data_IF_776973743991
#
_entry.id   IF_776973743991
#
_cell.length_a   1.000
_cell.length_b   1.000
_cell.length_c   1.000
_cell.angle_alpha   90.00
_cell.angle_beta   90.00
_cell.angle_gamma   90.00
#
_symmetry.space_group_name_H-M   'P 1'
#
loop_
_entity.id
_entity.type
_entity.pdbx_description
1 polymer ?
#
# COMPACT_ATOMS: atom_id res chain seq x y z
N UNK A 1 -15.49 1.69 35.20
CA UNK A 1 -14.23 2.57 34.74
C UNK A 1 -14.02 2.01 33.30
N UNK A 2 -14.23 2.49 32.35
CA UNK A 2 -13.65 2.18 31.07
C UNK A 2 -12.25 2.52 30.90
N UNK A 3 -12.03 1.74 30.87
CA UNK A 3 -10.49 1.43 30.32
C UNK A 3 -10.52 2.21 28.80
N UNK A 4 -10.12 3.42 28.66
CA UNK A 4 -9.69 4.22 27.40
C UNK A 4 -8.70 2.89 26.75
N UNK A 5 -8.73 2.66 25.62
CA UNK A 5 -8.42 1.59 25.15
C UNK A 5 -7.32 2.84 24.23
N UNK A 6 -6.06 4.00 24.17
CA UNK A 6 -5.38 4.02 23.23
C UNK A 6 -5.49 3.90 22.20
N UNK A 7 -6.31 4.13 21.01
CA UNK A 7 -6.23 3.66 20.04
C UNK A 7 -4.63 3.91 19.12
N UNK A 8 -4.27 2.79 19.27
CA UNK A 8 -2.46 3.16 18.76
C UNK A 8 -2.50 3.84 17.15
N UNK A 9 -1.66 4.66 17.50
CA UNK A 9 -1.87 6.31 16.30
C UNK A 9 -0.93 5.69 15.26
N UNK A 10 -1.02 5.04 14.07
CA UNK A 10 -0.14 4.38 13.09
C UNK A 10 0.59 5.65 12.60
N UNK A 11 1.88 5.87 12.17
CA UNK A 11 2.39 6.77 11.11
C UNK A 11 1.91 6.72 9.92
N UNK A 12 1.72 8.25 9.43
CA UNK A 12 1.48 8.57 7.98
C UNK A 12 2.41 8.54 6.65
N UNK A 13 3.91 8.00 6.99
CA UNK A 13 4.75 8.23 5.54
C UNK A 13 5.50 6.81 6.05
N UNK A 14 5.73 6.13 5.13
CA UNK A 14 6.72 5.20 4.88
C UNK A 14 7.94 5.34 5.86
N UNK A 15 8.62 6.56 5.67
CA UNK A 15 9.97 6.59 6.05
C UNK A 15 9.48 6.74 8.29
N UNK A 16 8.46 7.15 8.69
CA UNK A 16 8.33 7.12 9.63
C UNK A 16 8.36 5.63 10.48
N UNK A 17 8.44 4.80 9.34
CA UNK A 17 8.12 3.11 9.96
C UNK A 17 9.32 2.81 9.63
N UNK A 18 10.58 3.45 9.64
CA UNK A 18 11.92 3.54 9.06
C UNK A 18 12.21 2.50 8.26
N UNK A 19 11.48 2.84 7.32
CA UNK A 19 11.29 2.02 5.84
C UNK A 19 11.38 3.08 4.55
N UNK A 20 12.15 2.61 3.30
CA UNK A 20 11.92 3.45 1.86
C UNK A 20 12.06 2.28 0.91
N UNK A 21 11.55 2.90 -0.56
CA UNK A 21 11.91 2.50 -1.53
C UNK A 21 13.32 2.70 -1.78
N UNK A 22 13.87 1.36 -2.26
CA UNK A 22 15.04 1.75 -3.42
C UNK A 22 15.20 2.03 -4.68
N UNK A 23 15.80 2.07 -5.11
CA UNK A 23 16.28 2.29 -6.94
C UNK A 23 15.40 1.28 -7.57
N UNK A 24 15.41 0.07 -6.99
CA UNK A 24 14.73 -1.20 -7.70
C UNK A 24 13.52 -0.87 -7.30
N UNK A 25 12.78 -0.50 -6.81
CA UNK A 25 11.11 -0.21 -6.07
C UNK A 25 11.20 -1.53 -4.95
N UNK A 26 12.25 -2.12 -4.24
CA UNK A 26 12.21 -2.72 -2.79
C UNK A 26 12.17 -1.66 -2.03
N UNK A 27 10.88 -1.82 -0.80
CA UNK A 27 11.10 -1.87 0.38
C UNK A 27 11.99 -2.28 1.54
N UNK A 28 12.83 -1.27 1.75
CA UNK A 28 14.11 -1.51 2.62
C UNK A 28 14.36 -0.95 3.63
N UNK A 29 14.29 -1.26 5.31
CA UNK A 29 14.74 -0.91 6.10
C UNK A 29 15.60 -0.16 5.98
N UNK A 30 15.38 1.81 6.15
CA UNK A 30 16.76 2.59 6.13
C UNK A 30 17.75 2.73 6.43
N UNK A 31 18.12 2.23 7.90
CA UNK A 31 19.02 1.75 8.64
C UNK A 31 19.43 0.39 8.18
N UNK A 32 19.51 -0.55 8.29
CA UNK A 32 19.90 -2.10 8.30
C UNK A 32 19.72 -2.32 6.93
N UNK A 33 19.59 -1.46 5.75
CA UNK A 33 18.94 -2.05 4.57
C UNK A 33 18.37 -3.36 4.15
N UNK A 34 17.50 -4.02 5.26
CA UNK A 34 16.87 -5.38 5.10
C UNK A 34 15.60 -5.04 4.47
N UNK A 35 15.30 -6.49 4.28
CA UNK A 35 13.87 -6.27 4.28
C UNK A 35 12.86 -5.88 4.55
N UNK A 36 11.18 -5.77 4.40
CA UNK A 36 10.62 -5.73 5.16
C UNK A 36 10.18 -7.33 6.22
N UNK A 37 10.06 -6.53 7.74
CA UNK A 37 9.44 -7.83 8.64
C UNK A 37 8.24 -7.58 8.75
N UNK A 38 7.27 -8.63 9.37
CA UNK A 38 5.88 -8.75 9.73
C UNK A 38 5.76 -8.97 11.08
N UNK A 39 6.69 -9.76 11.77
CA UNK A 39 6.86 -9.94 13.31
C UNK A 39 7.62 -8.77 13.81
N UNK A 40 6.95 -7.47 14.07
CA UNK A 40 7.91 -6.75 15.39
C UNK A 40 7.59 -6.78 16.34
N UNK A 41 6.57 -7.35 17.11
CA UNK A 41 6.45 -7.72 18.61
C UNK A 41 6.05 -8.99 18.61
N UNK A 42 6.50 -9.84 18.51
CA UNK A 42 6.88 -11.46 18.78
C UNK A 42 5.39 -11.70 19.23
N UNK A 43 5.42 -11.17 20.21
CA UNK A 43 3.83 -12.01 21.62
C UNK A 43 2.70 -11.10 21.10
N UNK A 44 2.78 -10.13 20.02
CA UNK A 44 1.35 -9.17 19.77
C UNK A 44 1.39 -8.99 18.13
N UNK A 45 0.59 -10.58 17.90
CA UNK A 45 0.12 -11.05 16.74
C UNK A 45 -1.02 -9.86 16.11
N UNK A 46 -1.63 -9.40 17.32
CA UNK A 46 -3.05 -8.35 16.89
C UNK A 46 -2.37 -7.05 16.50
N UNK A 47 -1.05 -6.42 17.51
CA UNK A 47 -0.48 -5.07 16.75
C UNK A 47 0.29 -5.25 15.49
N UNK A 48 0.90 -6.70 15.33
CA UNK A 48 1.63 -7.11 13.93
C UNK A 48 1.07 -6.80 12.93
N UNK A 49 -0.81 -7.56 12.65
CA UNK A 49 -1.43 -7.38 11.79
C UNK A 49 -1.92 -5.81 11.36
N UNK A 50 -2.52 -4.84 12.66
CA UNK A 50 -2.63 -3.56 12.76
C UNK A 50 -1.36 -2.81 12.10
N UNK A 51 -0.42 -2.88 12.68
CA UNK A 51 0.89 -2.58 11.94
C UNK A 51 1.32 -3.03 10.56
N UNK A 52 1.06 -3.77 10.22
CA UNK A 52 1.07 -4.47 8.60
C UNK A 52 -0.62 -3.79 7.87
N UNK A 53 -1.32 -3.45 8.24
CA UNK A 53 -2.23 -2.96 7.37
C UNK A 53 -2.37 -1.26 7.13
N UNK A 54 -1.73 -1.29 8.55
CA UNK A 54 -1.36 0.51 8.40
C UNK A 54 -0.03 0.94 7.16
N UNK A 55 0.73 0.07 7.54
CA UNK A 55 2.23 0.42 6.20
C UNK A 55 1.20 0.05 5.25
N UNK A 56 0.53 -0.87 4.82
CA UNK A 56 0.33 -1.67 3.82
C UNK A 56 -0.85 -0.08 2.91
N UNK A 57 -1.72 0.63 3.60
CA UNK A 57 -2.59 1.90 3.15
C UNK A 57 -1.13 3.03 3.12
N UNK A 58 -0.40 3.36 3.51
CA UNK A 58 0.71 4.09 3.38
C UNK A 58 1.72 3.83 1.91
N UNK A 59 2.11 2.98 1.87
CA UNK A 59 2.31 2.16 0.00
C UNK A 59 1.63 2.13 -0.60
N UNK A 60 0.29 1.91 -0.19
CA UNK A 60 -0.57 2.18 -1.40
C UNK A 60 -0.99 3.88 -1.88
N UNK A 61 -0.63 4.58 -1.25
CA UNK A 61 -0.90 5.85 -1.20
C UNK A 61 0.59 5.99 -2.12
N UNK A 62 1.75 6.00 -1.51
CA UNK A 62 3.22 5.95 -2.46
C UNK A 62 3.17 5.49 -3.86
N UNK A 63 2.33 4.59 -4.15
CA UNK A 63 2.48 3.54 -5.67
C UNK A 63 1.51 4.41 -6.41
N UNK A 64 0.50 4.93 -6.02
CA UNK A 64 -0.37 5.72 -6.40
C UNK A 64 0.44 7.10 -7.21
N UNK A 65 1.29 7.38 -6.52
CA UNK A 65 2.08 8.51 -6.91
C UNK A 65 2.65 8.64 -7.60
N UNK A 66 3.51 7.48 -7.62
CA UNK A 66 4.59 6.89 -8.82
C UNK A 66 3.61 6.93 -10.11
N UNK A 67 2.71 6.35 -9.83
CA UNK A 67 1.48 5.81 -11.54
C UNK A 67 1.49 7.06 -11.54
N UNK A 68 1.50 8.15 -11.45
CA UNK A 68 1.04 9.31 -11.86
C UNK A 68 2.71 10.28 -12.03
N UNK A 69 3.36 10.41 -11.30
CA UNK A 69 4.46 11.23 -11.54
C UNK A 69 5.78 10.52 -12.74
N UNK A 70 5.86 8.50 -12.07
CA UNK A 70 6.98 8.50 -12.90
C UNK A 70 6.38 7.36 -14.01
N UNK A 71 5.48 7.09 -14.31
CA UNK A 71 4.50 6.25 -15.34
C UNK A 71 3.74 6.90 -15.90
N UNK A 72 3.37 8.53 -15.97
CA UNK A 72 2.92 9.58 -16.35
C UNK A 72 1.11 8.81 -16.65
N UNK A 73 0.81 8.03 -15.78
CA UNK A 73 -0.71 7.28 -16.19
C UNK A 73 -1.70 8.62 -15.22
N UNK A 74 -2.73 8.86 -16.06
CA UNK A 74 -3.84 9.54 -15.75
C UNK A 74 -4.54 8.62 -14.46
N UNK A 75 -5.02 9.03 -13.77
CA UNK A 75 -6.32 8.94 -12.72
C UNK A 75 -7.31 9.28 -12.79
N UNK A 76 -8.36 8.51 -13.04
CA UNK A 76 -9.84 8.49 -13.58
C UNK A 76 -10.75 8.39 -12.17
N UNK A 77 -11.51 8.86 -11.77
CA UNK A 77 -13.00 8.62 -10.55
C UNK A 77 -13.87 7.32 -11.40
N UNK A 78 -13.97 6.17 -10.98
CA UNK A 78 -15.09 5.26 -10.96
C UNK A 78 -16.39 5.35 -9.89
N UNK A 79 -17.60 5.65 -10.59
CA UNK A 79 -18.20 6.01 -12.05
C UNK A 79 -17.71 7.44 -12.32
N UNK A 80 -18.04 7.31 -14.22
CA UNK A 80 -17.29 8.96 -14.58
C UNK A 80 -18.17 9.91 -13.99
N UNK A 81 -19.38 9.24 -13.95
CA UNK A 81 -20.98 9.97 -13.41
C UNK A 81 -20.89 9.60 -12.25
N UNK A 82 -21.68 9.77 -11.15
CA UNK A 82 -22.04 9.64 -9.63
C UNK A 82 -23.44 9.25 -10.04
N UNK A 83 -23.58 8.64 -9.14
CA UNK A 83 -25.27 7.65 -8.76
C UNK A 83 -25.82 8.64 -8.36
N UNK A 84 -27.07 8.51 -7.82
CA UNK A 84 -27.74 9.46 -6.82
C UNK A 84 -27.10 9.75 -5.84
N UNK A 85 -26.38 9.36 -5.02
CA UNK A 85 -26.28 9.61 -4.12
C UNK A 85 -24.36 10.23 -4.14
N UNK A 86 -24.16 10.59 -5.43
CA UNK A 86 -22.67 11.43 -5.88
C UNK A 86 -21.63 11.20 -5.16
N UNK A 87 -21.19 9.76 -4.92
CA UNK A 87 -20.13 9.44 -4.32
C UNK A 87 -19.57 8.77 -5.56
N UNK A 88 -18.16 9.10 -5.78
CA UNK A 88 -17.17 8.15 -6.61
C UNK A 88 -16.46 6.99 -5.97
N UNK A 89 -17.14 5.81 -6.37
CA UNK A 89 -16.74 4.49 -5.47
C UNK A 89 -15.61 3.67 -6.05
N UNK A 90 -14.62 4.35 -6.94
CA UNK A 90 -13.25 4.12 -7.06
C UNK A 90 -12.63 4.46 -8.10
N UNK A 91 -10.94 4.35 -8.62
CA UNK A 91 -10.54 4.81 -9.39
C UNK A 91 -9.66 3.96 -10.28
N UNK A 92 -9.39 4.24 -11.75
CA UNK A 92 -8.53 3.51 -12.16
C UNK A 92 -7.11 4.56 -12.91
N UNK A 93 -6.40 4.00 -13.52
CA UNK A 93 -5.11 4.40 -13.77
C UNK A 93 -5.05 4.01 -15.05
N UNK A 94 -5.01 4.98 -16.39
CA UNK A 94 -4.71 4.42 -17.85
C UNK A 94 -3.38 5.40 -18.17
N UNK A 95 -3.33 4.55 -19.38
CA UNK A 95 -2.01 5.80 -20.15
C UNK A 95 -3.03 6.83 -21.05
N UNK A 96 -2.19 7.74 -21.64
CA UNK A 96 -2.96 8.54 -22.40
C UNK A 96 -3.32 8.66 -23.42
N UNK A 97 -2.77 7.26 -24.08
CA UNK A 97 -3.04 6.67 -25.25
C UNK A 97 -4.41 5.37 -25.11
N UNK A 98 -5.23 5.45 -24.00
CA UNK A 98 -5.22 4.07 -23.69
C UNK A 98 -6.65 4.15 -24.01
N UNK A 99 -7.39 4.77 -25.04
CA UNK A 99 -9.13 5.17 -25.62
C UNK A 99 -8.31 4.52 -27.20
N UNK A 100 -7.18 4.70 -27.63
CA UNK A 100 -6.88 4.49 -29.12
C UNK A 100 -6.23 3.69 -29.25
N UNK A 101 -5.71 3.00 -28.58
CA UNK A 101 -4.91 2.13 -28.79
C UNK A 101 -5.37 0.57 -29.52
N UNK A 102 -4.84 -0.16 -29.72
CA UNK A 102 -5.36 -1.37 -30.32
C UNK A 102 -5.24 -2.56 -29.57
N UNK A 103 -3.91 -2.86 -28.55
CA UNK A 103 -4.35 -3.91 -27.52
C UNK A 103 -4.12 -2.84 -25.94
N UNK A 104 -5.26 -3.47 -24.93
CA UNK A 104 -5.33 -2.76 -23.52
C UNK A 104 -4.81 -4.33 -22.88
N UNK A 105 -4.18 -3.63 -22.06
CA UNK A 105 -3.57 -4.59 -20.47
C UNK A 105 -4.45 -4.15 -19.08
N UNK A 106 -5.55 -4.61 -19.28
CA UNK A 106 -6.03 -4.84 -18.00
C UNK A 106 -5.40 -5.14 -16.59
N UNK A 107 -5.21 -4.06 -15.41
CA UNK A 107 -4.77 -5.01 -14.10
C UNK A 107 -6.25 -4.49 -12.90
N UNK A 108 -6.81 -5.86 -12.62
CA UNK A 108 -7.09 -5.33 -11.49
C UNK A 108 -6.55 -6.35 -10.34
N UNK A 109 -5.82 -5.44 -9.51
CA UNK A 109 -6.01 -6.25 -8.50
C UNK A 109 -7.44 -6.57 -6.88
N UNK A 110 -6.77 -7.24 -6.16
CA UNK A 110 -7.70 -7.77 -5.17
C UNK A 110 -7.69 -6.67 -3.74
N UNK A 111 -8.60 -7.13 -3.17
CA UNK A 111 -9.25 -5.97 -1.91
C UNK A 111 -8.20 -5.99 -0.85
N UNK A 112 -7.15 -6.62 -0.63
CA UNK A 112 -6.32 -6.84 0.28
C UNK A 112 -4.85 -5.70 0.18
N UNK A 113 -4.63 -5.91 1.12
CA UNK A 113 -3.08 -5.15 1.35
C UNK A 113 -1.99 -5.42 1.18
N UNK A 114 -2.21 -6.56 0.28
CA UNK A 114 -1.54 -7.22 -0.88
C UNK A 114 -1.86 -7.09 -2.30
N UNK A 115 -0.72 -5.80 -2.59
CA UNK A 115 -0.70 -5.11 -4.42
C UNK A 115 0.39 -6.39 -4.98
N UNK A 116 -0.31 -7.01 -5.98
CA UNK A 116 0.56 -7.14 -7.06
C UNK A 116 2.40 -6.11 -6.73
N UNK A 117 3.30 -7.05 -6.87
CA UNK A 117 4.72 -6.35 -6.47
C UNK A 117 5.06 -6.17 -4.59
N UNK A 118 4.01 -6.45 -4.12
CA UNK A 118 4.44 -6.31 -2.11
C UNK A 118 4.21 -7.93 -2.18
N UNK A 119 5.42 -7.93 -2.33
CA UNK A 119 5.52 -9.56 -1.96
C UNK A 119 7.01 -9.82 -0.73
N UNK A 120 6.32 -9.99 0.40
CA UNK A 120 7.23 -10.91 1.20
C UNK A 120 7.16 -10.87 2.62
N UNK A 121 6.25 -11.97 3.25
CA UNK A 121 5.92 -12.15 4.65
C UNK A 121 6.79 -13.36 5.19
N UNK A 122 8.25 -12.47 5.46
CA UNK A 122 9.03 -12.72 5.87
C UNK A 122 9.22 -13.34 7.44
N UNK A 123 8.73 -13.93 8.10
CA UNK A 123 8.55 -14.66 9.31
C UNK A 123 10.13 -15.08 10.21
N UNK A 124 10.00 -14.25 10.79
CA UNK A 124 11.67 -14.24 11.72
C UNK A 124 11.74 -16.24 11.95
N UNK A 125 12.48 -17.21 11.66
CA UNK A 125 12.63 -18.70 12.56
C UNK A 125 13.34 -17.81 14.00
N UNK A 126 12.16 -17.95 14.88
CA UNK A 126 12.77 -18.15 16.18
C UNK A 126 13.56 -19.51 16.23
N UNK A 127 14.87 -19.73 16.49
CA UNK A 127 15.71 -20.73 16.76
C UNK A 127 15.50 -21.35 18.32
N UNK A 128 14.48 -22.34 18.89
CA UNK A 128 14.67 -22.54 20.21
C UNK A 128 15.74 -23.13 20.42
#
# INVERSE_FOLDING_TARGET
MESYTEREVFPKKIEEYGYKFNENGELRNIKTKERFLFVVKPEDRSYNQRHYEALGEVIGVYIEEQLVKRFNLIKEPIPVEPDENGFPKSRIYLSGDALDCQTLLLLIQGSGVVRPGQWARQAKRVNS
#
